data_IF_997551878704
#
_entry.id   IF_997551878704
#
_cell.length_a   1.000
_cell.length_b   1.000
_cell.length_c   1.000
_cell.angle_alpha   90.00
_cell.angle_beta   90.00
_cell.angle_gamma   90.00
#
_symmetry.space_group_name_H-M   'P 1'
#
loop_
_entity.id
_entity.type
_entity.pdbx_description
1 polymer ?
#
# COMPACT_ATOMS: atom_id res chain seq x y z
N UNK A 1 0.22 31.79 -1.54
CA UNK A 1 0.72 30.62 -2.40
C UNK A 1 1.86 29.82 -2.08
N UNK A 2 1.95 28.59 -1.19
CA UNK A 2 2.99 28.24 -0.71
C UNK A 2 2.27 26.77 -0.94
N UNK A 3 1.14 26.37 -0.56
CA UNK A 3 0.87 24.70 -0.49
C UNK A 3 1.05 23.78 -1.38
N UNK A 4 1.10 24.12 -2.66
CA UNK A 4 0.48 23.30 -3.69
C UNK A 4 2.55 22.48 -4.04
N UNK A 5 3.30 23.03 -3.72
CA UNK A 5 5.19 22.70 -4.19
C UNK A 5 5.50 21.37 -3.07
N UNK A 6 4.69 22.02 -1.97
CA UNK A 6 5.27 20.83 -0.84
C UNK A 6 4.85 19.49 -0.75
N UNK A 7 3.46 19.39 -1.01
CA UNK A 7 2.72 18.01 -1.83
C UNK A 7 3.49 16.97 -2.56
N UNK A 8 4.00 17.66 -3.49
CA UNK A 8 5.05 17.47 -4.83
C UNK A 8 6.07 16.16 -4.86
N UNK A 9 7.03 17.12 -3.32
CA UNK A 9 7.79 16.37 -2.74
C UNK A 9 7.62 15.09 -2.16
N UNK A 10 5.91 15.24 -1.74
CA UNK A 10 5.45 13.65 -1.24
C UNK A 10 5.15 12.67 -2.44
N UNK A 11 5.44 13.38 -4.05
CA UNK A 11 5.21 12.43 -4.55
C UNK A 11 6.22 11.51 -5.15
N UNK A 12 7.42 11.10 -4.50
CA UNK A 12 8.47 10.31 -4.59
C UNK A 12 8.28 9.07 -5.44
N UNK A 13 6.30 9.02 -5.75
CA UNK A 13 5.91 7.46 -6.11
C UNK A 13 5.84 7.42 -7.59
N UNK A 14 6.08 8.53 -8.09
CA UNK A 14 6.51 7.92 -9.54
C UNK A 14 7.83 7.50 -10.23
N UNK A 15 8.72 7.34 -8.93
CA UNK A 15 9.77 6.76 -10.21
C UNK A 15 9.76 4.90 -9.08
N UNK A 16 9.13 4.73 -8.21
CA UNK A 16 8.61 3.96 -7.39
C UNK A 16 7.38 2.95 -8.28
N UNK A 17 6.98 3.46 -8.77
CA UNK A 17 5.48 3.17 -9.36
C UNK A 17 6.40 2.80 -11.35
N UNK A 18 7.25 3.70 -11.97
CA UNK A 18 7.99 3.03 -12.93
C UNK A 18 8.90 1.74 -12.76
N UNK A 19 9.60 1.63 -11.53
CA UNK A 19 10.46 0.44 -10.87
C UNK A 19 9.60 -0.95 -11.12
N UNK A 20 7.76 -0.74 -10.60
CA UNK A 20 6.75 -1.61 -10.58
C UNK A 20 6.51 -2.31 -11.47
N UNK A 21 6.68 -1.29 -12.81
CA UNK A 21 6.15 -1.67 -14.28
C UNK A 21 6.77 -2.53 -15.06
N UNK A 22 8.44 -2.15 -14.25
CA UNK A 22 9.89 -2.77 -14.92
C UNK A 22 9.57 -4.27 -14.52
N UNK A 23 9.28 -4.76 -13.09
CA UNK A 23 9.29 -6.12 -12.64
C UNK A 23 8.68 -7.34 -13.29
N UNK A 24 7.23 -6.86 -13.91
CA UNK A 24 6.19 -7.94 -14.49
C UNK A 24 6.80 -8.08 -15.55
N UNK A 25 7.76 -8.11 -16.49
CA UNK A 25 8.20 -8.99 -17.82
C UNK A 25 8.57 -9.95 -17.42
N UNK A 26 8.15 -10.93 -17.30
CA UNK A 26 8.26 -12.21 -17.33
C UNK A 26 8.15 -12.91 -18.17
N UNK A 27 9.89 -12.91 -18.77
CA UNK A 27 10.59 -13.62 -19.98
C UNK A 27 9.36 -15.15 -20.42
N UNK A 28 8.19 -15.48 -20.99
CA UNK A 28 8.31 -16.87 -21.74
C UNK A 28 8.98 -17.27 -22.56
N UNK A 29 9.94 -18.18 -22.01
CA UNK A 29 10.80 -18.41 -23.83
C UNK A 29 10.08 -19.81 -23.87
N UNK A 30 9.72 -19.54 -25.27
CA UNK A 30 9.44 -20.61 -26.79
C UNK A 30 9.51 -22.19 -26.63
N UNK A 31 8.89 -23.35 -26.05
CA UNK A 31 8.54 -24.44 -26.50
C UNK A 31 7.41 -24.69 -27.52
N UNK A 32 7.56 -24.85 -28.53
CA UNK A 32 6.34 -25.07 -29.62
C UNK A 32 6.02 -26.03 -29.64
N UNK A 33 4.50 -27.17 -29.50
CA UNK A 33 3.66 -28.17 -29.91
C UNK A 33 2.43 -27.62 -30.45
N UNK A 34 2.31 -27.95 -32.28
CA UNK A 34 1.52 -27.22 -32.75
C UNK A 34 0.57 -28.44 -32.42
N UNK A 35 -0.78 -28.24 -32.06
CA UNK A 35 -2.07 -28.99 -32.42
C UNK A 35 -3.25 -28.17 -32.63
N UNK A 36 -3.39 -28.48 -33.88
CA UNK A 36 -4.97 -27.83 -34.74
C UNK A 36 -5.82 -28.42 -33.68
N UNK A 37 -6.90 -27.84 -33.85
CA UNK A 37 -8.41 -28.00 -33.97
C UNK A 37 -9.44 -27.49 -33.01
N UNK A 38 -10.69 -26.75 -33.45
CA UNK A 38 -11.80 -26.83 -32.91
C UNK A 38 -12.19 -25.08 -32.19
N UNK A 39 -12.45 -24.27 -33.34
CA UNK A 39 -13.53 -23.21 -32.88
C UNK A 39 -14.73 -23.51 -32.38
N UNK A 40 -14.62 -23.36 -31.41
CA UNK A 40 -16.24 -23.45 -30.40
C UNK A 40 -16.65 -21.64 -29.90
N UNK A 41 -17.13 -20.94 -30.34
CA UNK A 41 -17.31 -19.75 -30.19
C UNK A 41 -18.16 -19.30 -28.60
N UNK A 42 -16.93 -19.11 -27.76
CA UNK A 42 -17.52 -18.84 -26.31
C UNK A 42 -17.82 -16.97 -26.34
N UNK A 43 -18.46 -16.45 -26.71
CA UNK A 43 -18.31 -15.27 -25.81
C UNK A 43 -17.84 -14.80 -24.35
N UNK A 44 -16.78 -15.21 -24.23
CA UNK A 44 -16.32 -14.95 -22.92
C UNK A 44 -15.52 -13.26 -22.71
N UNK A 45 -16.53 -12.49 -22.20
CA UNK A 45 -16.14 -11.17 -22.07
C UNK A 45 -15.29 -11.22 -20.98
N UNK A 46 -14.20 -10.65 -21.48
CA UNK A 46 -13.27 -10.07 -20.79
C UNK A 46 -13.62 -9.05 -19.47
N UNK A 47 -13.92 -9.54 -18.64
CA UNK A 47 -14.16 -8.91 -17.42
C UNK A 47 -12.75 -8.37 -17.04
N UNK A 48 -12.63 -6.92 -17.71
CA UNK A 48 -11.24 -6.26 -16.43
C UNK A 48 -11.22 -6.82 -15.41
N UNK A 49 -10.45 -7.54 -14.81
CA UNK A 49 -10.38 -7.64 -13.68
C UNK A 49 -9.86 -6.03 -12.99
N UNK A 50 -11.07 -5.57 -11.94
CA UNK A 50 -11.05 -4.57 -11.76
C UNK A 50 -9.96 -4.39 -10.34
N UNK A 51 -9.17 -3.61 -11.12
CA UNK A 51 -7.88 -3.33 -10.41
C UNK A 51 -7.54 -3.25 -9.22
N UNK A 52 -7.57 -3.45 -8.08
CA UNK A 52 -7.81 -2.82 -6.56
C UNK A 52 -5.94 -2.95 -6.09
N UNK A 53 -6.25 -2.01 -5.06
CA UNK A 53 -5.38 -1.99 -4.41
C UNK A 53 -5.59 -2.22 -2.72
N UNK A 54 -4.84 -2.69 -1.88
CA UNK A 54 -4.54 -3.35 -0.45
C UNK A 54 -3.55 -2.89 0.38
N UNK A 55 -4.21 -1.75 0.94
CA UNK A 55 -3.19 -0.89 2.30
C UNK A 55 -3.38 -1.19 3.75
N UNK A 56 -2.31 -1.83 3.86
CA UNK A 56 -2.62 -1.83 5.23
C UNK A 56 -1.91 -1.15 6.02
N UNK A 57 -2.71 -0.49 7.44
CA UNK A 57 -2.04 1.04 7.91
C UNK A 57 -2.35 0.27 9.66
N UNK A 58 -1.10 0.40 10.19
CA UNK A 58 -0.96 0.47 11.61
C UNK A 58 -0.73 1.94 12.08
N UNK A 59 -1.44 2.18 13.36
CA UNK A 59 -1.21 3.34 13.77
C UNK A 59 -1.26 2.76 15.34
N UNK A 60 -0.34 3.60 16.30
CA UNK A 60 0.25 4.28 17.29
C UNK A 60 -0.89 3.54 18.72
N UNK A 61 -1.82 4.81 18.22
CA UNK A 61 -3.53 4.69 18.89
C UNK A 61 -4.11 5.13 18.16
N UNK A 62 -5.90 4.98 17.42
CA UNK A 62 -6.54 4.75 17.07
C UNK A 62 -7.14 6.19 17.83
N UNK A 63 -7.27 6.34 19.14
CA UNK A 63 -8.04 7.06 20.17
C UNK A 63 -7.21 8.35 19.92
N UNK A 64 -6.03 8.64 19.41
CA UNK A 64 -5.43 10.16 20.03
C UNK A 64 -6.26 10.75 18.42
N UNK A 65 -6.76 11.58 18.69
CA UNK A 65 -7.50 12.96 17.72
C UNK A 65 -6.91 13.53 16.59
N UNK A 66 -5.37 13.56 16.60
CA UNK A 66 -4.27 13.73 15.26
C UNK A 66 -4.35 12.50 14.58
N UNK A 67 -4.26 11.09 14.98
CA UNK A 67 -4.33 10.05 14.14
C UNK A 67 -5.52 10.46 13.85
N UNK A 68 -6.97 9.80 14.61
CA UNK A 68 -8.09 10.11 13.71
C UNK A 68 -8.54 10.70 12.79
N UNK A 69 -8.50 11.82 12.75
CA UNK A 69 -7.90 13.22 11.79
C UNK A 69 -7.46 12.69 10.33
N UNK A 70 -6.23 12.40 10.37
CA UNK A 70 -5.32 11.73 9.73
C UNK A 70 -5.95 10.40 8.85
N UNK A 71 -6.40 9.87 9.43
CA UNK A 71 -7.14 8.41 9.32
C UNK A 71 -8.21 8.96 8.11
N UNK A 72 -9.34 9.88 8.50
CA UNK A 72 -10.26 10.74 8.23
C UNK A 72 -9.67 10.95 6.79
N UNK A 73 -8.87 12.01 6.55
CA UNK A 73 -8.83 12.66 5.71
C UNK A 73 -7.88 11.73 4.59
N UNK A 74 -6.95 10.37 5.12
CA UNK A 74 -6.62 9.56 4.32
C UNK A 74 -7.71 8.73 3.82
N UNK A 75 -8.69 8.29 4.42
CA UNK A 75 -10.10 7.57 3.80
C UNK A 75 -10.72 8.16 2.75
N UNK A 76 -11.00 9.58 3.11
CA UNK A 76 -11.85 10.96 1.69
C UNK A 76 -10.83 10.74 0.85
N UNK A 77 -9.39 11.01 0.91
CA UNK A 77 -8.19 10.88 -0.30
C UNK A 77 -8.33 9.56 -1.08
N UNK A 78 -8.39 8.75 -0.67
CA UNK A 78 -8.68 7.21 -1.00
C UNK A 78 -9.58 7.03 -1.93
N UNK A 79 -11.11 7.12 -1.22
CA UNK A 79 -11.95 7.31 -2.08
C UNK A 79 -12.29 8.47 -3.33
N UNK A 80 -11.31 10.00 -3.08
CA UNK A 80 -11.76 10.41 -4.40
C UNK A 80 -10.46 10.08 -5.20
N UNK A 81 -9.76 9.23 -4.83
CA UNK A 81 -8.68 8.56 -5.96
C UNK A 81 -9.20 7.36 -7.01
N UNK A 82 -10.10 6.43 -5.74
CA UNK A 82 -10.98 5.47 -6.60
C UNK A 82 -11.74 6.01 -7.98
N UNK A 83 -12.35 7.12 -7.53
CA UNK A 83 -13.88 7.94 -8.15
C UNK A 83 -12.53 8.14 -9.54
N UNK A 84 -11.56 8.96 -9.32
CA UNK A 84 -10.65 9.75 -10.28
C UNK A 84 -9.64 8.24 -10.97
N UNK A 85 -9.83 7.06 -10.69
CA UNK A 85 -8.64 6.56 -11.50
C UNK A 85 -9.65 4.84 -12.18
N UNK A 86 -10.58 4.63 -11.50
CA UNK A 86 -11.22 3.41 -11.62
C UNK A 86 -10.45 1.81 -10.86
N UNK A 87 -9.41 1.96 -9.67
CA UNK A 87 -8.89 1.43 -8.84
C UNK A 87 -9.79 1.43 -7.68
N UNK A 88 -10.19 -0.02 -7.30
CA UNK A 88 -10.94 -0.23 -5.96
C UNK A 88 -9.43 -0.23 -5.23
N UNK A 89 -9.41 0.63 -3.66
CA UNK A 89 -8.69 0.79 -3.09
C UNK A 89 -9.16 0.35 -1.49
N UNK A 90 -8.87 -0.75 -1.18
CA UNK A 90 -9.20 -1.16 0.09
C UNK A 90 -7.66 -0.95 1.34
N UNK A 91 -8.54 -0.39 2.58
CA UNK A 91 -7.81 -0.02 3.40
C UNK A 91 -8.18 -0.77 4.95
N UNK A 92 -7.08 -1.59 5.35
CA UNK A 92 -7.48 -2.38 6.66
C UNK A 92 -6.26 -1.65 8.05
N UNK A 93 -6.84 -1.36 8.79
CA UNK A 93 -6.45 0.04 9.74
C UNK A 93 -6.18 -1.24 10.94
N UNK A 94 -4.91 -1.03 11.60
CA UNK A 94 -4.67 -1.80 12.86
C UNK A 94 -4.61 -0.52 14.01
N UNK A 95 -5.07 -0.68 15.16
CA UNK A 95 -5.18 -0.10 16.53
C UNK A 95 -3.21 -1.38 17.13
N UNK A 96 -2.64 -0.52 17.63
CA UNK A 96 -1.40 -1.02 18.45
C UNK A 96 -1.16 -0.79 19.52
N UNK A 97 -2.16 -0.25 20.07
CA UNK A 97 -2.65 0.11 21.63
C UNK A 97 -1.35 0.33 22.07
N UNK A 98 -0.70 1.32 21.79
CA UNK A 98 0.63 1.88 22.21
C UNK A 98 1.79 0.77 22.72
N UNK A 99 1.42 -0.44 21.56
CA UNK A 99 2.47 -2.40 22.41
C UNK A 99 3.16 -2.15 20.79
N UNK A 100 4.76 -2.02 20.69
CA UNK A 100 5.42 -2.27 19.61
C UNK A 100 5.38 -3.94 19.51
N UNK A 101 5.40 -4.70 20.28
CA UNK A 101 5.19 -6.25 19.98
C UNK A 101 3.54 -6.28 19.19
N UNK A 102 2.69 -5.86 19.35
CA UNK A 102 1.44 -6.10 18.67
C UNK A 102 1.67 -5.24 17.31
N UNK A 103 2.48 -4.23 17.17
CA UNK A 103 2.34 -3.41 15.71
C UNK A 103 3.50 -4.00 14.94
N UNK A 104 4.24 -4.89 15.68
CA UNK A 104 5.12 -6.39 14.76
C UNK A 104 4.06 -7.03 14.06
N UNK A 105 3.63 -7.47 15.02
CA UNK A 105 2.55 -8.98 14.46
C UNK A 105 1.05 -8.24 13.74
N UNK A 106 0.81 -7.21 13.69
CA UNK A 106 0.16 -6.62 12.37
C UNK A 106 0.94 -6.74 11.48
N UNK A 107 2.32 -6.28 11.28
CA UNK A 107 2.67 -5.99 10.08
C UNK A 107 3.16 -7.68 9.54
N UNK A 108 3.00 -8.31 10.38
CA UNK A 108 3.56 -9.49 9.99
C UNK A 108 2.15 -9.90 9.29
N UNK A 109 0.92 -9.91 9.68
CA UNK A 109 -0.54 -9.99 9.37
C UNK A 109 -0.60 -9.38 8.16
N UNK A 110 -0.64 -8.18 7.71
CA UNK A 110 -1.06 -7.56 6.68
C UNK A 110 0.16 -7.62 5.55
N UNK A 111 1.63 -8.72 5.69
CA UNK A 111 2.05 -9.15 5.12
C UNK A 111 1.54 -10.76 4.45
N UNK A 112 1.06 -11.36 5.25
CA UNK A 112 0.35 -12.60 4.82
C UNK A 112 -0.74 -12.43 4.38
N UNK A 113 -1.65 -11.34 4.62
CA UNK A 113 -3.09 -10.81 4.00
C UNK A 113 -2.88 -10.84 2.91
N UNK A 114 -1.77 -10.36 2.36
CA UNK A 114 -1.00 -9.88 0.94
C UNK A 114 -1.56 -8.49 0.82
N UNK A 115 -1.24 -7.44 2.23
CA UNK A 115 -1.05 -6.18 1.69
C UNK A 115 -0.32 -5.64 0.27
N UNK A 116 -0.29 -5.14 -0.67
CA UNK A 116 0.27 -3.80 -1.53
C UNK A 116 1.34 -2.81 -1.04
N UNK A 117 0.54 -2.47 -0.18
CA UNK A 117 1.47 -1.58 0.53
C UNK A 117 1.39 -1.62 1.94
N UNK A 118 1.96 -0.59 2.72
CA UNK A 118 1.92 -1.08 4.37
C UNK A 118 2.36 0.56 4.63
N UNK A 119 1.62 0.68 5.74
CA UNK A 119 1.63 2.24 6.26
C UNK A 119 1.60 1.98 7.85
N UNK A 120 2.91 2.66 8.57
CA UNK A 120 3.01 2.98 9.76
C UNK A 120 3.35 3.54 10.91
N UNK A 121 2.32 4.22 11.61
CA UNK A 121 2.58 5.17 12.44
C UNK A 121 2.86 4.32 13.79
N UNK A 122 4.31 4.51 14.01
CA UNK A 122 5.01 3.74 15.18
C UNK A 122 4.49 3.78 16.21
N UNK A 123 4.92 2.83 16.75
CA UNK A 123 4.59 3.23 18.82
C UNK A 123 5.59 3.91 19.04
N UNK A 124 7.29 2.74 19.29
CA UNK A 124 8.55 3.28 19.30
C UNK A 124 9.57 3.93 17.34
N UNK A 125 9.47 4.96 17.81
CA UNK A 125 10.16 5.78 17.00
C UNK A 125 11.83 5.52 16.64
N UNK A 126 12.50 5.22 17.76
CA UNK A 126 13.57 4.53 17.83
C UNK A 126 14.47 3.96 17.48
N UNK A 127 13.68 2.10 16.83
CA UNK A 127 13.62 1.15 16.50
C UNK A 127 12.67 0.89 15.45
N UNK A 128 12.63 1.10 14.12
CA UNK A 128 11.80 0.30 13.32
C UNK A 128 12.26 -0.40 12.54
N UNK A 129 13.60 -1.45 12.72
CA UNK A 129 14.23 -2.53 12.50
C UNK A 129 13.66 -3.92 12.25
N UNK A 130 12.75 -3.89 13.16
CA UNK A 130 12.26 -5.69 12.94
C UNK A 130 11.02 -4.94 11.89
N UNK A 131 10.15 -3.99 11.73
CA UNK A 131 9.23 -3.91 10.40
C UNK A 131 9.81 -3.47 9.20
N UNK A 132 11.19 -2.76 9.50
CA UNK A 132 11.64 -2.50 8.17
C UNK A 132 11.93 -3.83 7.62
N UNK A 133 13.04 -4.86 8.23
CA UNK A 133 13.10 -5.90 7.81
C UNK A 133 12.38 -6.88 7.11
N UNK A 134 11.15 -6.77 7.72
CA UNK A 134 10.05 -7.54 7.27
C UNK A 134 9.19 -7.46 6.14
N UNK A 135 9.14 -5.86 5.77
CA UNK A 135 9.03 -5.28 4.19
C UNK A 135 9.81 -5.45 3.50
N UNK A 136 11.14 -5.45 3.67
CA UNK A 136 12.37 -5.82 2.71
C UNK A 136 12.53 -6.98 2.62
N UNK A 137 12.27 -8.42 3.47
CA UNK A 137 12.06 -9.39 3.44
C UNK A 137 11.22 -9.78 2.56
N UNK A 138 9.97 -9.43 2.39
CA UNK A 138 8.98 -9.41 1.43
C UNK A 138 8.59 -8.62 0.28
N UNK A 139 9.70 -7.35 -0.05
CA UNK A 139 9.45 -6.72 -0.91
C UNK A 139 8.41 -6.05 -1.01
N UNK A 140 7.75 -5.52 0.05
CA UNK A 140 6.49 -5.04 0.20
C UNK A 140 6.82 -3.46 0.39
N UNK A 141 6.53 -2.06 -0.18
CA UNK A 141 6.16 -1.03 -0.24
C UNK A 141 5.82 -0.48 1.53
N UNK A 142 7.09 0.26 2.64
CA UNK A 142 6.73 0.43 3.45
C UNK A 142 6.76 2.20 3.60
N UNK A 143 5.97 2.85 4.22
CA UNK A 143 5.45 4.52 4.68
C UNK A 143 5.84 4.08 6.22
N UNK A 144 6.55 5.67 6.19
CA UNK A 144 6.53 5.81 8.11
C UNK A 144 5.52 7.01 8.04
N UNK A 145 4.25 7.41 8.94
CA UNK A 145 3.94 8.53 8.89
C UNK A 145 4.53 8.79 10.52
N UNK A 146 5.01 10.26 10.23
CA UNK A 146 5.55 11.27 11.06
C UNK A 146 4.53 11.65 12.00
N UNK A 147 3.72 11.34 12.97
CA UNK A 147 2.99 12.37 13.65
C UNK A 147 2.80 13.63 14.42
N UNK A 148 4.42 13.71 14.59
CA UNK A 148 5.00 14.87 15.57
C UNK A 148 6.04 15.74 14.53
N UNK A 149 6.14 16.16 13.60
CA UNK A 149 7.08 16.71 12.81
C UNK A 149 6.73 18.04 13.25
N UNK A 150 5.25 18.89 13.71
CA UNK A 150 5.12 20.02 13.63
C UNK A 150 5.37 20.35 15.34
N UNK A 151 5.33 19.79 16.32
CA UNK A 151 5.38 20.14 17.81
C UNK A 151 7.21 20.49 17.95
N UNK A 152 7.78 21.11 17.18
CA UNK A 152 9.55 21.76 17.38
C UNK A 152 9.54 22.93 16.74
N UNK A 153 8.40 24.01 16.92
CA UNK A 153 9.32 25.50 16.12
C UNK A 153 8.04 26.20 17.09
#
# INVERSE_FOLDING_TARGET
MCGAEKVRHMLMGEQVLKKWKKSKKMTVAFGGILVMSVVIGGCGGREDAKKSIKIGISVYDQYDTFVSEMMKDFNDYATKKEEETGVAINIDTYNASASQSTQNSQVENMITEGCDVICVNLVDRTDPTAIIDLAEKNNIPLFFSIANWWRKI
#
